data_IF_122961465906
#
_entry.id   IF_122961465906
#
_cell.length_a   1.000
_cell.length_b   1.000
_cell.length_c   1.000
_cell.angle_alpha   90.00
_cell.angle_beta   90.00
_cell.angle_gamma   90.00
#
_symmetry.space_group_name_H-M   'P 1'
#
loop_
_entity.id
_entity.type
_entity.pdbx_description
1 polymer ?
#
# COMPACT_ATOMS: atom_id res chain seq x y z
N UNK A 1 -13.83 -18.42 0.52
CA UNK A 1 -12.49 -17.77 0.20
C UNK A 1 -11.92 -17.94 -0.82
N UNK A 2 -11.12 -17.55 -1.76
CA UNK A 2 -10.63 -18.18 -3.02
C UNK A 2 -9.31 -18.15 -2.59
N UNK A 3 -8.84 -19.00 -2.77
CA UNK A 3 -7.12 -18.97 -2.71
C UNK A 3 -6.03 -18.63 -3.83
N UNK A 4 -4.96 -18.06 -3.34
CA UNK A 4 -3.99 -17.49 -3.97
C UNK A 4 -3.08 -17.69 -4.05
N UNK A 5 -1.78 -18.06 -4.89
CA UNK A 5 0.04 -18.31 -4.58
C UNK A 5 0.34 -16.77 -4.60
N UNK A 6 0.86 -15.95 -4.04
CA UNK A 6 1.96 -15.15 -3.93
C UNK A 6 2.77 -15.16 -5.04
N UNK A 7 3.14 -14.57 -6.22
CA UNK A 7 4.58 -13.95 -7.11
C UNK A 7 5.55 -13.56 -5.83
N UNK A 8 7.09 -14.38 -4.93
CA UNK A 8 7.60 -14.14 -4.58
C UNK A 8 8.54 -12.81 -4.83
N UNK A 9 8.45 -11.56 -4.29
CA UNK A 9 9.76 -10.91 -4.56
C UNK A 9 10.84 -10.39 -3.95
N UNK A 10 11.98 -11.00 -4.39
CA UNK A 10 13.21 -10.87 -3.78
C UNK A 10 13.73 -9.11 -3.28
N UNK A 11 13.15 -8.61 -1.71
CA UNK A 11 13.70 -7.09 -1.60
C UNK A 11 15.11 -7.49 -1.02
N UNK A 12 16.06 -6.56 -1.52
CA UNK A 12 17.49 -6.34 -0.98
C UNK A 12 17.20 -5.81 0.67
N UNK A 13 18.38 -5.90 1.34
CA UNK A 13 18.26 -5.97 2.69
C UNK A 13 17.88 -4.05 2.93
N UNK A 14 18.00 -2.98 2.31
CA UNK A 14 17.44 -1.95 2.68
C UNK A 14 16.25 -1.70 2.78
N UNK A 15 15.76 -2.27 1.40
CA UNK A 15 13.89 -2.19 1.21
C UNK A 15 13.26 -3.15 2.42
N UNK A 16 13.98 -4.25 2.72
CA UNK A 16 13.28 -4.76 3.35
C UNK A 16 12.93 -4.43 5.16
N UNK A 17 14.13 -3.25 5.32
CA UNK A 17 14.12 -2.44 6.39
C UNK A 17 13.45 -1.10 6.21
N UNK A 18 13.54 -0.60 5.01
CA UNK A 18 12.88 0.30 4.76
C UNK A 18 11.34 0.43 4.95
N UNK A 19 10.80 -1.02 4.80
CA UNK A 19 9.01 -1.54 5.04
C UNK A 19 8.98 -1.63 6.38
N UNK A 20 10.14 -2.54 7.37
CA UNK A 20 9.63 -2.56 8.60
C UNK A 20 9.63 -0.90 9.71
N UNK A 21 10.80 -0.33 9.09
CA UNK A 21 10.22 1.11 9.30
C UNK A 21 9.21 2.23 8.76
N UNK A 22 8.75 1.92 8.23
CA UNK A 22 7.03 2.12 7.55
C UNK A 22 6.43 1.82 8.20
N UNK A 23 6.08 0.54 8.85
CA UNK A 23 5.23 -0.15 8.81
C UNK A 23 5.18 0.37 10.76
N UNK A 24 6.68 0.22 11.49
CA UNK A 24 6.43 0.78 12.78
C UNK A 24 6.11 2.35 12.71
N UNK A 25 6.44 3.07 11.91
CA UNK A 25 5.67 4.13 12.00
C UNK A 25 4.66 4.75 11.57
N UNK A 26 3.83 3.84 10.81
CA UNK A 26 2.15 3.51 10.87
C UNK A 26 1.30 3.25 11.75
N UNK A 27 2.09 2.04 12.83
CA UNK A 27 1.85 1.83 14.15
C UNK A 27 1.93 2.72 15.46
N UNK A 28 2.67 3.62 15.31
CA UNK A 28 3.23 4.76 16.21
C UNK A 28 2.10 6.18 15.90
N UNK A 29 1.52 5.86 14.48
CA UNK A 29 0.31 7.02 13.70
C UNK A 29 -1.26 7.27 14.91
N UNK A 30 -1.14 6.33 15.21
CA UNK A 30 -2.41 5.89 16.38
C UNK A 30 -2.58 4.69 16.82
N UNK A 31 -3.34 4.31 18.04
CA UNK A 31 -3.92 2.80 18.20
C UNK A 31 -5.36 2.33 17.50
N UNK A 32 -5.90 3.60 16.77
CA UNK A 32 -7.30 3.79 16.27
C UNK A 32 -6.79 3.72 14.58
N UNK A 33 -5.67 3.57 14.01
CA UNK A 33 -5.00 3.49 12.75
C UNK A 33 -5.05 2.28 11.95
N UNK A 34 -6.50 2.07 11.68
CA UNK A 34 -6.58 0.36 11.26
C UNK A 34 -6.63 0.20 9.51
N UNK A 35 -7.30 1.63 9.02
CA UNK A 35 -7.29 1.30 7.40
C UNK A 35 -6.82 2.23 7.12
N UNK A 36 -5.60 2.21 6.20
CA UNK A 36 -5.06 2.98 5.38
C UNK A 36 -5.48 3.03 4.03
N UNK A 37 -5.26 3.94 3.11
CA UNK A 37 -4.87 4.01 1.92
C UNK A 37 -3.39 4.30 1.67
N UNK A 38 -3.12 4.36 0.35
CA UNK A 38 -2.11 4.62 -0.66
C UNK A 38 -2.65 5.08 -1.81
N UNK A 39 -1.93 6.01 -2.38
CA UNK A 39 -2.31 6.80 -3.50
C UNK A 39 -0.92 7.35 -4.32
N UNK A 40 -1.05 7.82 -5.04
CA UNK A 40 0.73 8.28 -5.97
C UNK A 40 -0.17 10.03 -6.45
N UNK A 41 0.48 10.86 -6.81
CA UNK A 41 0.57 12.19 -7.87
C UNK A 41 0.12 11.49 -9.19
N UNK A 42 1.24 10.73 -9.66
CA UNK A 42 0.66 9.97 -11.21
C UNK A 42 1.17 8.80 -11.12
N UNK A 43 0.60 8.15 -12.08
CA UNK A 43 0.80 6.72 -12.58
C UNK A 43 2.54 6.36 -12.88
N UNK A 44 2.80 4.86 -12.11
CA UNK A 44 3.72 4.09 -12.27
C UNK A 44 5.29 5.05 -11.10
N UNK A 45 4.55 5.78 -10.05
CA UNK A 45 5.33 5.74 -8.96
C UNK A 45 5.65 4.45 -7.60
N UNK A 46 4.83 3.82 -8.24
CA UNK A 46 5.19 2.63 -7.33
C UNK A 46 4.48 2.27 -6.16
N UNK A 47 3.03 3.26 -6.19
CA UNK A 47 2.13 2.95 -5.18
C UNK A 47 1.77 1.31 -4.52
N UNK A 48 1.51 1.17 -5.97
CA UNK A 48 0.91 -0.60 -6.04
C UNK A 48 1.60 -1.53 -5.33
N UNK A 49 3.27 -1.39 -5.73
CA UNK A 49 4.49 -1.88 -5.08
C UNK A 49 4.27 -2.16 -3.82
N UNK A 50 4.37 -0.63 -3.38
CA UNK A 50 4.55 0.28 -1.76
C UNK A 50 3.40 -0.70 -0.74
N UNK A 51 2.20 -0.53 -1.45
CA UNK A 51 0.92 -1.21 -0.43
C UNK A 51 1.02 -2.45 -0.77
N UNK A 52 1.80 -3.42 -1.98
CA UNK A 52 1.24 -5.05 -1.44
C UNK A 52 2.43 -5.24 -0.51
N UNK A 53 3.83 -4.60 -0.54
CA UNK A 53 5.48 -4.76 0.20
C UNK A 53 4.98 -4.84 1.49
N UNK A 54 4.04 -3.13 1.46
CA UNK A 54 4.19 -2.74 3.27
C UNK A 54 2.78 -3.89 3.95
N UNK A 55 2.15 -4.44 3.22
CA UNK A 55 0.75 -5.35 3.55
C UNK A 55 1.96 -6.92 4.08
N UNK A 56 2.84 -7.36 2.83
CA UNK A 56 3.41 -8.55 3.51
C UNK A 56 4.12 -7.94 4.83
N UNK A 57 4.85 -6.76 4.96
CA UNK A 57 5.56 -6.56 5.79
C UNK A 57 4.66 -6.75 7.51
N UNK A 58 3.43 -6.18 7.06
CA UNK A 58 2.62 -6.10 8.26
C UNK A 58 2.37 -7.67 8.91
N UNK A 59 2.01 -8.68 7.82
CA UNK A 59 1.46 -9.97 7.90
C UNK A 59 2.49 -10.80 7.86
N UNK A 60 4.00 -10.65 7.73
CA UNK A 60 5.13 -11.21 8.22
C UNK A 60 5.46 -11.03 9.63
N UNK A 61 4.85 -9.96 10.45
CA UNK A 61 4.75 -9.36 11.69
C UNK A 61 4.09 -10.19 12.87
N UNK A 62 3.36 -10.94 12.13
CA UNK A 62 1.90 -11.68 12.41
C UNK A 62 0.77 -10.97 12.98
N UNK A 63 0.73 -9.67 12.17
CA UNK A 63 -0.80 -9.30 11.76
C UNK A 63 -2.09 -9.58 10.50
N UNK A 64 -2.87 -9.80 11.36
CA UNK A 64 -3.57 -10.38 10.16
C UNK A 64 -4.54 -8.98 9.44
N UNK A 65 -3.85 -9.19 8.24
CA UNK A 65 -3.57 -7.78 7.12
C UNK A 65 -4.64 -8.31 5.96
N UNK A 66 -5.21 -7.26 5.30
CA UNK A 66 -6.11 -6.95 4.14
C UNK A 66 -5.67 -6.01 3.36
N UNK A 67 -4.84 -6.22 2.21
CA UNK A 67 -4.67 -5.58 1.11
C UNK A 67 -5.78 -5.57 0.26
N UNK A 68 -6.68 -4.36 -0.14
CA UNK A 68 -7.73 -4.21 -1.13
C UNK A 68 -7.01 -3.49 -2.11
N UNK A 69 -7.28 -3.74 -3.68
CA UNK A 69 -7.03 -3.64 -4.37
C UNK A 69 -8.09 -2.58 -4.94
N UNK A 70 -8.39 -1.47 -4.78
CA UNK A 70 -9.34 -0.32 -4.95
C UNK A 70 -9.03 0.82 -6.54
N UNK A 71 -8.29 0.32 -6.96
CA UNK A 71 -7.59 0.94 -8.29
C UNK A 71 -8.48 -0.38 -9.45
N UNK A 72 -9.69 0.71 -9.52
CA UNK A 72 -10.69 -0.43 -10.73
C UNK A 72 -10.33 -0.10 -11.44
N UNK A 73 -9.69 1.35 -12.51
CA UNK A 73 -9.63 1.41 -13.71
C UNK A 73 -8.73 0.88 -14.29
N UNK A 74 -7.35 0.35 -13.53
CA UNK A 74 -5.84 0.07 -14.03
C UNK A 74 -5.23 -0.63 -12.74
N UNK A 75 -5.67 -2.22 -12.30
CA UNK A 75 -5.28 -2.53 -11.77
C UNK A 75 -3.80 -3.46 -11.74
N UNK A 76 -3.07 -3.57 -11.43
CA UNK A 76 -1.57 -4.39 -11.54
C UNK A 76 -1.26 -5.26 -10.56
N UNK A 77 -2.56 -5.57 -9.90
CA UNK A 77 -2.33 -6.49 -8.50
C UNK A 77 -2.16 -7.96 -8.76
N UNK A 78 -2.66 -8.37 -10.21
CA UNK A 78 -3.02 -9.41 -10.33
C UNK A 78 -2.16 -9.84 -11.18
N UNK A 79 -1.17 -8.92 -11.72
CA UNK A 79 0.57 -9.82 -11.68
C UNK A 79 1.10 -10.17 -10.42
N UNK A 80 0.50 -9.67 -9.53
CA UNK A 80 1.30 -10.60 -7.86
C UNK A 80 1.01 -12.08 -7.52
N UNK A 81 -0.17 -12.48 -8.18
CA UNK A 81 -0.31 -13.73 -8.29
C UNK A 81 0.15 -14.51 -9.58
N UNK A 82 0.36 -15.71 -8.80
CA UNK A 82 1.79 -16.90 -9.33
C UNK A 82 0.51 -17.89 -9.83
N UNK A 83 0.00 -18.22 -9.28
CA UNK A 83 -1.34 -19.58 -9.12
C UNK A 83 -2.45 -19.05 -8.42
N UNK A 84 -3.85 -19.76 -9.28
CA UNK A 84 -4.95 -19.49 -8.83
C UNK A 84 -5.96 -18.68 -9.64
N UNK A 85 -7.12 -18.96 -9.60
CA UNK A 85 -8.22 -18.20 -10.91
C UNK A 85 -8.93 -17.80 -9.40
N UNK A 86 -8.98 -16.52 -9.89
CA UNK A 86 -9.28 -15.56 -8.85
C UNK A 86 -10.76 -15.36 -9.92
N UNK A 87 -12.30 -15.84 -9.72
CA UNK A 87 -13.18 -15.65 -9.86
C UNK A 87 -14.18 -13.90 -9.76
N UNK A 88 -14.04 -14.01 -8.16
CA UNK A 88 -15.07 -12.80 -7.98
C UNK A 88 -13.82 -11.65 -7.52
N UNK A 89 -13.90 -10.22 -7.47
CA UNK A 89 -12.96 -9.39 -7.03
C UNK A 89 -13.91 -8.01 -6.59
N UNK A 90 -13.53 -6.98 -6.26
CA UNK A 90 -14.24 -5.81 -5.42
C UNK A 90 -15.30 -5.22 -6.17
N UNK A 91 -15.21 -4.88 -7.73
CA UNK A 91 -16.06 -4.50 -8.55
C UNK A 91 -17.41 -5.66 -8.88
N UNK A 92 -17.09 -7.48 -8.47
CA UNK A 92 -18.52 -7.72 -8.47
C UNK A 92 -18.95 -7.40 -6.91
N UNK A 93 -18.04 -7.56 -5.74
CA UNK A 93 -18.79 -6.93 -4.69
C UNK A 93 -19.87 -5.93 -4.26
N UNK A 94 -18.59 -4.72 -4.92
CA UNK A 94 -19.31 -3.58 -4.68
C UNK A 94 -20.94 -3.64 -6.10
N UNK A 95 -20.88 -4.27 -7.01
CA UNK A 95 -22.28 -4.24 -8.01
C UNK A 95 -23.39 -5.17 -7.58
N UNK A 96 -23.03 -5.82 -6.22
CA UNK A 96 -24.09 -6.84 -5.96
C UNK A 96 -24.00 -8.01 -6.16
N UNK A 97 -23.04 -8.91 -7.31
CA UNK A 97 -22.77 -9.62 -8.02
C UNK A 97 -22.11 -10.92 -6.94
N UNK A 98 -21.72 -10.49 -5.57
CA UNK A 98 -20.72 -11.72 -5.06
C UNK A 98 -20.98 -11.59 -3.53
N UNK A 99 -20.80 -11.96 -2.76
CA UNK A 99 -20.72 -11.74 -0.95
C UNK A 99 -19.25 -11.81 -0.90
N UNK A 100 -18.82 -10.79 0.18
CA UNK A 100 -17.63 -10.68 1.04
C UNK A 100 -16.81 -11.66 0.56
N UNK A 101 -17.35 -12.41 1.54
CA UNK A 101 -16.36 -13.94 1.92
C UNK A 101 -15.80 -14.37 0.30
N UNK A 102 -16.81 -14.41 -1.14
CA UNK A 102 -16.59 -14.90 -2.63
C UNK A 102 -15.40 -13.66 -2.84
N UNK A 103 -15.45 -12.51 -2.88
CA UNK A 103 -14.30 -12.32 -3.16
C UNK A 103 -12.98 -12.26 -2.13
N UNK A 104 -13.21 -12.36 -1.19
CA UNK A 104 -12.17 -12.60 0.30
C UNK A 104 -10.98 -13.58 -0.88
N UNK A 105 -9.83 -13.30 -0.75
CA UNK A 105 -8.84 -14.29 -1.10
C UNK A 105 -7.68 -14.41 -0.07
N UNK A 106 -7.88 -15.29 -0.20
CA UNK A 106 -6.39 -16.08 1.06
C UNK A 106 -5.02 -16.29 0.36
N UNK A 107 -4.00 -15.79 1.08
CA UNK A 107 -2.90 -16.22 0.13
C UNK A 107 -2.30 -17.29 0.88
N UNK A 108 -0.89 -17.58 0.22
CA UNK A 108 0.18 -18.73 0.90
C UNK A 108 1.28 -18.38 2.05
N UNK A 109 0.93 -16.39 2.64
CA UNK A 109 1.38 -16.27 3.52
C UNK A 109 0.81 -16.08 4.51
N UNK A 110 1.66 -16.76 5.74
CA UNK A 110 0.57 -16.58 6.87
C UNK A 110 0.04 -15.07 6.79
N UNK A 111 -1.14 -14.83 7.92
CA UNK A 111 -2.24 -13.53 7.86
C UNK A 111 -2.10 -12.69 6.86
N UNK A 112 -1.71 -12.87 5.72
CA UNK A 112 -2.24 -11.68 4.29
C UNK A 112 -3.22 -12.34 3.56
N UNK A 113 -4.19 -11.31 3.35
CA UNK A 113 -5.30 -11.53 2.60
C UNK A 113 -5.85 -10.55 1.42
N UNK A 114 -5.99 -10.90 0.89
CA UNK A 114 -6.93 -9.55 -0.29
C UNK A 114 -7.79 -9.89 -0.97
N UNK A 115 -8.12 -8.75 -1.60
CA UNK A 115 -9.22 -8.39 -2.79
C UNK A 115 -8.53 -7.42 -3.62
N UNK A 116 -8.88 -8.25 -4.79
CA UNK A 116 -8.39 -7.75 -6.57
C UNK A 116 -9.29 -6.96 -7.02
N UNK A 117 -9.50 -6.03 -7.44
CA UNK A 117 -9.91 -5.14 -8.14
C UNK A 117 -11.60 -5.78 -9.30
N UNK A 118 -11.22 -6.66 -9.50
CA UNK A 118 -12.06 -7.37 -10.93
C UNK A 118 -11.78 -7.05 -11.79
N UNK A 119 -13.15 -6.88 -12.88
CA UNK A 119 -13.12 -6.71 -14.22
C UNK A 119 -13.19 -4.69 -13.74
N UNK A 120 -12.98 -3.91 -14.94
CA UNK A 120 -13.13 -2.85 -14.81
C UNK A 120 -14.76 -2.03 -15.40
N UNK A 121 -15.09 -1.20 -13.86
CA UNK A 121 -16.71 -0.86 -14.38
C UNK A 121 -16.84 0.11 -14.89
N UNK A 122 -17.74 0.68 -15.66
CA UNK A 122 -18.18 2.08 -16.52
C UNK A 122 -18.32 3.12 -15.13
N UNK A 123 -18.41 3.20 -13.89
CA UNK A 123 -18.41 4.27 -13.06
C UNK A 123 -17.63 3.81 -11.23
N UNK A 124 -16.21 3.54 -11.94
CA UNK A 124 -15.55 3.13 -10.74
C UNK A 124 -15.71 3.88 -9.26
N UNK A 125 -15.74 6.10 -9.32
CA UNK A 125 -15.72 6.74 -8.49
C UNK A 125 -16.94 6.40 -7.42
N UNK A 126 -18.12 6.01 -7.91
CA UNK A 126 -19.71 5.46 -8.16
C UNK A 126 -19.22 4.38 -6.47
N UNK A 127 -18.85 3.36 -7.40
CA UNK A 127 -18.79 2.15 -6.30
C UNK A 127 -17.73 2.01 -5.74
N UNK A 128 -17.20 3.25 -5.62
CA UNK A 128 -15.76 3.17 -4.10
C UNK A 128 -16.43 4.15 -3.07
N UNK A 129 -17.50 4.89 -3.90
CA UNK A 129 -18.41 5.90 -2.31
C UNK A 129 -19.85 5.29 -2.16
N UNK A 130 -19.90 3.95 -2.71
CA UNK A 130 -21.53 3.24 -2.29
C UNK A 130 -21.84 3.31 -0.78
N UNK A 131 -22.28 2.84 -0.31
CA UNK A 131 -22.28 2.25 0.75
C UNK A 131 -22.11 0.51 0.71
N UNK A 132 -22.55 -0.13 0.37
CA UNK A 132 -21.39 -1.87 0.03
C UNK A 132 -20.02 -1.26 0.34
N UNK A 133 -19.04 -0.47 -0.32
CA UNK A 133 -17.89 -0.19 0.17
C UNK A 133 -18.08 0.18 1.51
N UNK A 134 -18.31 1.03 2.08
CA UNK A 134 -18.48 1.35 3.32
C UNK A 134 -18.43 0.20 4.55
N UNK A 135 -19.83 -0.50 4.22
CA UNK A 135 -19.82 -1.26 4.70
C UNK A 135 -18.79 -2.81 5.00
N UNK A 136 -17.91 -3.09 3.54
CA UNK A 136 -17.35 -3.60 3.53
C UNK A 136 -15.86 -3.66 4.44
N UNK A 137 -15.87 -2.06 4.14
CA UNK A 137 -14.20 -1.19 5.15
C UNK A 137 -15.06 -1.67 7.00
N UNK A 138 -16.03 -1.46 7.08
CA UNK A 138 -16.69 -1.23 8.75
C UNK A 138 -16.38 -2.86 9.32
N UNK A 139 -16.95 -4.30 8.21
CA UNK A 139 -16.12 -5.39 8.52
C UNK A 139 -15.27 -6.06 8.27
N UNK A 140 -14.38 -5.28 7.10
CA UNK A 140 -12.67 -5.43 7.80
C UNK A 140 -12.07 -4.78 8.90
N UNK A 141 -12.64 -3.78 9.48
CA UNK A 141 -12.54 -3.06 11.03
C UNK A 141 -12.18 -4.10 11.86
N UNK A 142 -12.86 -5.13 11.93
CA UNK A 142 -13.67 -6.05 13.12
C UNK A 142 -12.75 -7.57 12.85
N UNK A 143 -12.23 -7.64 11.57
CA UNK A 143 -12.03 -8.88 11.00
C UNK A 143 -10.06 -8.90 10.98
N UNK A 144 -9.90 -7.62 10.74
CA UNK A 144 -8.38 -7.26 10.64
C UNK A 144 -7.46 -6.91 11.05
N UNK A 145 -6.30 -6.34 11.78
CA UNK A 145 -5.50 -5.96 12.44
C UNK A 145 -5.28 -4.64 11.93
N UNK A 146 -5.27 -5.01 10.67
CA UNK A 146 -4.76 -3.51 9.39
C UNK A 146 -5.11 -3.92 7.98
N UNK A 147 -5.79 -2.85 7.41
CA UNK A 147 -6.07 -2.62 6.08
C UNK A 147 -5.55 -1.92 5.29
N UNK A 148 -4.94 -1.94 4.27
CA UNK A 148 -4.50 -1.37 3.27
C UNK A 148 -5.42 -1.17 1.99
N UNK A 149 -5.60 -0.42 1.49
CA UNK A 149 -6.04 0.17 0.14
C UNK A 149 -5.71 0.79 -0.39
N UNK A 150 -4.89 0.17 -1.44
CA UNK A 150 -4.26 0.47 -3.18
C UNK A 150 -5.67 1.26 -4.14
N UNK A 151 -5.15 2.27 -4.43
CA UNK A 151 -5.99 3.41 -4.91
C UNK A 151 -5.29 4.04 -5.92
N UNK A 152 -6.03 4.29 -7.23
CA UNK A 152 -5.75 5.00 -8.28
C UNK A 152 -4.74 6.26 -8.05
N UNK A 153 -3.52 7.14 -8.78
CA UNK A 153 -3.41 8.32 -8.16
C UNK A 153 -3.62 9.55 -8.43
N UNK A 154 -4.05 10.24 -7.07
CA UNK A 154 -5.10 11.24 -6.90
C UNK A 154 -4.93 12.29 -8.25
N UNK A 155 -3.53 12.75 -8.83
CA UNK A 155 -3.44 13.85 -9.66
C UNK A 155 -4.19 13.16 -11.00
N UNK A 156 -4.97 11.92 -10.96
CA UNK A 156 -5.54 11.51 -12.30
C UNK A 156 -6.82 11.60 -12.12
N UNK A 157 -7.40 10.78 -11.08
CA UNK A 157 -8.97 10.52 -10.81
C UNK A 157 -9.08 11.17 -9.49
N UNK A 158 -10.28 11.02 -9.23
CA UNK A 158 -10.72 11.71 -7.46
C UNK A 158 -11.08 10.24 -6.90
N UNK A 159 -11.06 8.99 -7.19
CA UNK A 159 -11.02 8.01 -6.89
C UNK A 159 -10.38 7.61 -5.05
N UNK A 160 -9.22 8.03 -5.01
CA UNK A 160 -8.19 8.34 -3.93
C UNK A 160 -8.93 8.84 -2.44
N UNK A 161 -9.93 10.02 -2.86
CA UNK A 161 -10.22 11.28 -2.46
C UNK A 161 -11.70 10.76 -1.72
N UNK A 162 -12.39 10.15 -2.62
CA UNK A 162 -13.35 9.15 -2.18
C UNK A 162 -13.99 7.91 -1.50
N UNK A 163 -12.45 7.16 -1.36
CA UNK A 163 -11.91 6.02 -0.88
C UNK A 163 -11.58 6.81 0.69
N UNK A 164 -10.81 7.71 0.68
CA UNK A 164 -10.25 8.12 2.44
C UNK A 164 -10.87 8.72 3.25
N UNK A 165 -12.74 8.89 2.30
CA UNK A 165 -13.43 9.15 4.18
C UNK A 165 -14.22 7.90 4.67
N UNK A 166 -13.62 6.75 4.23
CA UNK A 166 -13.86 5.79 5.43
C UNK A 166 -12.45 4.68 5.31
N UNK A 167 -11.36 5.78 5.63
CA UNK A 167 -9.91 5.30 6.06
C UNK A 167 -9.32 6.01 7.27
N UNK A 168 -8.83 5.57 8.08
CA UNK A 168 -8.10 6.17 9.15
C UNK A 168 -6.74 7.40 8.68
N UNK A 169 -6.48 7.26 7.76
CA UNK A 169 -5.43 8.24 6.85
C UNK A 169 -4.86 7.58 5.85
N UNK A 170 -4.20 8.71 5.12
CA UNK A 170 -3.40 8.63 3.87
C UNK A 170 -1.89 8.54 3.63
N UNK A 171 -1.46 7.59 2.80
CA UNK A 171 -0.18 7.75 2.23
C UNK A 171 0.10 8.42 1.28
N UNK A 172 0.88 8.92 0.58
CA UNK A 172 0.96 9.96 -0.76
C UNK A 172 2.39 9.01 -0.88
N UNK A 173 2.59 7.95 -2.35
CA UNK A 173 3.88 7.98 -2.48
C UNK A 173 4.68 8.71 -3.77
N UNK A 174 5.30 8.85 -3.51
CA UNK A 174 6.20 9.73 -4.60
C UNK A 174 7.60 9.28 -5.30
N UNK A 175 7.54 9.26 -6.57
CA UNK A 175 8.71 8.35 -7.51
C UNK A 175 9.52 9.60 -6.97
N UNK A 176 11.15 8.88 -6.70
CA UNK A 176 12.37 9.68 -6.85
C UNK A 176 12.28 10.36 -7.73
N UNK A 177 12.43 11.67 -8.03
CA UNK A 177 12.49 12.09 -9.28
C UNK A 177 11.49 12.06 -10.59
N UNK A 178 10.85 11.62 -10.33
CA UNK A 178 9.68 11.18 -11.35
C UNK A 178 8.61 12.52 -11.23
N UNK A 179 8.45 13.12 -10.44
CA UNK A 179 7.60 14.69 -10.37
C UNK A 179 8.46 15.35 -9.66
N UNK A 180 7.83 17.15 -9.84
CA UNK A 180 8.20 18.24 -9.54
C UNK A 180 7.61 18.32 -7.74
N UNK A 181 8.16 19.04 -6.66
CA UNK A 181 7.83 19.02 -5.65
C UNK A 181 6.68 19.39 -5.83
N UNK A 182 6.12 20.72 -6.72
CA UNK A 182 4.82 21.60 -6.74
C UNK A 182 3.44 20.50 -7.05
N UNK A 183 3.99 19.65 -7.96
CA UNK A 183 2.91 18.40 -8.11
C UNK A 183 2.75 17.96 -6.91
N UNK A 184 3.56 17.35 -6.05
CA UNK A 184 3.40 16.61 -4.99
C UNK A 184 2.55 17.27 -4.12
N UNK A 185 2.85 18.35 -3.84
CA UNK A 185 2.37 19.45 -2.88
C UNK A 185 1.11 19.38 -2.99
N UNK A 186 0.20 19.80 -4.78
CA UNK A 186 -1.13 19.93 -4.85
C UNK A 186 -1.70 18.65 -4.81
N UNK A 187 -1.40 17.29 -5.31
CA UNK A 187 -1.71 16.09 -4.24
C UNK A 187 -1.65 15.83 -3.27
N UNK A 188 -1.22 16.42 -2.25
CA UNK A 188 -1.68 16.72 -0.70
C UNK A 188 -2.70 17.85 -0.14
N UNK A 189 -2.48 18.71 -0.69
CA UNK A 189 -3.72 19.74 -0.88
C UNK A 189 -5.04 18.96 -1.49
N UNK A 190 -5.10 18.52 -2.18
CA UNK A 190 -6.57 17.99 -2.49
C UNK A 190 -7.18 17.12 -2.12
N UNK A 191 -6.18 16.16 -1.00
CA UNK A 191 -6.60 15.12 -0.35
C UNK A 191 -6.85 15.87 1.17
N UNK A 192 -6.14 16.58 1.51
CA UNK A 192 -6.60 17.71 2.73
C UNK A 192 -8.11 18.18 2.45
N UNK A 193 -8.14 19.07 1.03
CA UNK A 193 -9.47 19.75 1.02
C UNK A 193 -10.52 18.75 0.90
N UNK A 194 -10.61 17.40 0.81
CA UNK A 194 -11.28 16.30 0.62
C UNK A 194 -11.46 15.42 2.52
N UNK A 195 -10.79 16.36 3.25
CA UNK A 195 -10.55 15.83 4.86
C UNK A 195 -10.29 14.45 5.17
N UNK A 196 -8.85 14.29 4.18
CA UNK A 196 -8.24 13.15 4.56
C UNK A 196 -7.39 13.46 5.63
N UNK A 197 -6.92 12.75 6.63
CA UNK A 197 -6.11 12.84 7.17
C UNK A 197 -4.79 11.77 6.47
N UNK A 198 -3.40 12.87 6.42
CA UNK A 198 -2.65 12.64 5.63
C UNK A 198 -1.22 12.12 6.74
N UNK A 199 -0.97 10.71 6.76
CA UNK A 199 0.05 9.98 8.22
C UNK A 199 1.60 10.60 7.87
N UNK A 200 1.52 10.45 5.93
CA UNK A 200 2.71 11.31 5.74
C UNK A 200 3.36 10.71 4.72
N UNK A 201 4.37 10.76 3.93
CA UNK A 201 4.94 10.37 1.95
C UNK A 201 5.99 9.21 2.52
N UNK A 202 6.03 8.60 1.56
CA UNK A 202 7.13 7.37 0.47
C UNK A 202 7.48 7.88 -0.37
N UNK A 203 8.93 8.28 -0.14
CA UNK A 203 9.56 8.35 -1.31
C UNK A 203 10.58 7.34 -1.98
N UNK A 204 9.86 6.68 -3.15
CA UNK A 204 10.08 5.32 -3.37
C UNK A 204 10.77 5.63 -5.16
N UNK A 205 11.50 4.93 -5.17
CA UNK A 205 12.54 4.68 -6.80
C UNK A 205 14.14 5.33 -6.08
N UNK A 206 14.31 5.35 -4.82
CA UNK A 206 15.81 6.19 -4.58
C UNK A 206 16.74 5.46 -4.83
N UNK A 207 17.76 6.36 -5.62
CA UNK A 207 19.12 5.39 -6.12
C UNK A 207 19.97 5.89 -5.19
N UNK A 208 20.27 4.66 -4.83
CA UNK A 208 21.22 4.77 -3.17
C UNK A 208 22.87 4.81 -3.85
N UNK A 209 23.40 4.67 -5.29
CA UNK A 209 24.47 4.92 -6.38
C UNK A 209 25.38 6.15 -5.07
N UNK A 210 26.40 5.71 -5.00
CA UNK A 210 27.32 6.75 -4.53
C UNK A 210 27.43 7.97 -5.22
N UNK A 211 27.01 7.86 -6.25
CA UNK A 211 27.35 8.94 -6.86
C UNK A 211 25.99 9.85 -6.88
N UNK A 212 24.53 9.28 -6.19
CA UNK A 212 23.50 10.20 -6.19
C UNK A 212 23.45 11.24 -5.34
N UNK A 213 22.47 12.07 -4.97
CA UNK A 213 22.65 12.87 -3.99
C UNK A 213 22.05 12.79 -3.16
N UNK A 214 21.19 11.72 -2.87
CA UNK A 214 20.62 10.66 -1.82
C UNK A 214 21.68 9.74 -1.35
N UNK A 215 22.49 9.12 -2.15
CA UNK A 215 23.67 8.15 -1.92
C UNK A 215 24.68 8.62 -0.92
N UNK A 216 25.39 10.34 -1.52
CA UNK A 216 25.83 11.06 -0.51
C UNK A 216 25.04 11.29 0.72
N UNK A 217 23.94 12.08 0.67
CA UNK A 217 23.05 12.26 2.16
C UNK A 217 23.01 11.30 3.33
N UNK A 218 22.42 9.97 2.79
CA UNK A 218 22.28 9.29 3.14
C UNK A 218 23.52 7.88 3.76
N UNK A 219 24.36 7.85 2.88
CA UNK A 219 25.53 7.47 3.19
C UNK A 219 26.24 8.43 4.27
N UNK A 220 25.61 9.65 4.61
CA UNK A 220 26.81 10.04 5.51
C UNK A 220 26.06 10.35 6.89
N UNK A 221 25.04 10.06 6.51
CA UNK A 221 23.56 10.35 8.17
C UNK A 221 23.41 8.75 8.53
N UNK A 222 23.15 7.69 7.22
CA UNK A 222 23.29 6.31 7.91
C UNK A 222 24.57 5.87 8.31
N UNK A 223 25.38 5.88 7.25
CA UNK A 223 26.77 5.32 7.84
C UNK A 223 27.52 6.01 9.03
N UNK A 224 26.93 6.81 9.33
CA UNK A 224 27.28 7.52 10.90
C UNK A 224 26.91 7.01 12.14
N UNK A 225 25.60 6.72 11.93
CA UNK A 225 24.78 5.92 12.86
C UNK A 225 24.51 4.61 12.71
N UNK A 226 24.11 3.97 11.65
CA UNK A 226 24.13 2.71 11.46
C UNK A 226 25.62 1.65 11.52
N UNK A 227 26.72 2.20 10.91
CA UNK A 227 27.77 1.66 10.68
C UNK A 227 28.56 1.66 12.30
N UNK A 228 28.12 2.76 12.98
CA UNK A 228 28.77 2.41 14.79
C UNK A 228 28.02 1.65 15.18
N UNK A 229 26.37 1.48 15.29
CA UNK A 229 25.60 0.36 15.77
C UNK A 229 25.75 -1.42 15.21
N UNK A 230 26.25 -1.33 14.07
CA UNK A 230 25.85 -2.70 13.29
C UNK A 230 27.57 -3.25 13.02
N UNK A 231 28.45 -2.62 12.70
CA UNK A 231 29.56 -2.53 12.25
C UNK A 231 30.61 -3.85 13.23
N UNK A 232 30.21 -4.22 13.95
CA UNK A 232 30.51 -5.27 14.50
C UNK A 232 30.40 -6.81 14.37
N UNK A 233 28.69 -6.66 13.82
CA UNK A 233 28.03 -8.31 13.46
C UNK A 233 28.87 -8.62 12.24
N UNK A 234 29.57 -8.43 11.32
CA UNK A 234 30.04 -9.06 10.31
C UNK A 234 31.26 -9.81 10.20
N UNK A 235 31.97 -9.80 11.68
CA UNK A 235 33.26 -10.18 11.34
C UNK A 235 33.48 -11.36 12.56
N UNK A 236 32.16 -11.68 12.83
CA UNK A 236 32.31 -13.32 13.43
C UNK A 236 31.93 -14.79 12.96
N UNK A 237 31.93 -14.76 11.67
CA UNK A 237 31.67 -16.12 10.48
C UNK A 237 32.75 -15.77 9.43
N UNK A 238 34.11 -16.04 9.90
CA UNK A 238 35.05 -16.80 9.35
C UNK A 238 35.70 -17.77 9.72
#
# INVERSE_FOLDING_TARGET
>A
MQEFTIKQTILDYRSKEAFKTLRTNIEFSGEDTKVIFLTSTTPNEGKSKVSFELAQSFAQNGMKTLLIDADLRKSVMKSRGKKGKVKYGLTHYLSGKTTFENALCVSDVDNFYMIFAGPVPPNPSELLGNDRFKNMIEASRKMFDIVIVDTPPIGSVIDAAVVSKFCDGGILVIGCGDISYRYARKSKEQLELAGCKILGCVLNKVNFSSNSYYGKYYGKYYGKYYGKYYGNYSNEDN
#
